data_IF_427657182647
#
_entry.id   IF_427657182647
#
_cell.length_a   1.000
_cell.length_b   1.000
_cell.length_c   1.000
_cell.angle_alpha   90.00
_cell.angle_beta   90.00
_cell.angle_gamma   90.00
#
_symmetry.space_group_name_H-M   'P 1'
#
loop_
_entity.id
_entity.type
_entity.pdbx_description
1 polymer ?
#
# COMPACT_ATOMS: atom_id res chain seq x y z
N UNK A 1 -11.08 -6.16 -1.35
CA UNK A 1 -10.14 -5.89 -2.67
C UNK A 1 -9.51 -4.46 -2.29
N UNK A 2 -8.40 -4.49 -1.57
CA UNK A 2 -7.72 -2.96 -1.62
C UNK A 2 -7.09 -2.75 -2.38
N UNK A 3 -7.55 -1.40 -2.44
CA UNK A 3 -7.00 -0.54 -3.45
C UNK A 3 -5.48 0.00 -3.01
N UNK A 4 -4.62 -0.18 -4.06
CA UNK A 4 -3.35 0.72 -3.08
C UNK A 4 -2.89 1.64 -4.38
N UNK A 5 -2.55 2.77 -4.06
CA UNK A 5 -2.27 4.04 -4.76
C UNK A 5 -1.23 4.51 -4.52
N UNK A 6 -0.41 5.37 -5.59
CA UNK A 6 0.78 6.30 -4.58
C UNK A 6 0.82 7.51 -5.20
N UNK A 7 1.19 8.67 -4.11
CA UNK A 7 1.01 10.27 -4.90
C UNK A 7 2.14 10.97 -4.19
N UNK A 8 2.40 11.89 -4.31
CA UNK A 8 3.70 12.82 -3.71
C UNK A 8 2.65 14.32 -3.06
N UNK A 9 3.58 13.63 -1.77
CA UNK A 9 2.59 14.71 -0.73
C UNK A 9 3.13 14.73 0.53
N UNK A 10 2.43 15.23 1.34
CA UNK A 10 2.77 15.12 3.26
C UNK A 10 2.24 13.91 4.14
N UNK A 11 2.84 13.65 4.36
CA UNK A 11 1.78 12.33 5.34
C UNK A 11 1.10 12.79 6.63
N UNK A 12 1.61 14.15 6.78
CA UNK A 12 1.35 14.76 8.21
C UNK A 12 -0.35 14.90 7.69
N UNK A 13 -0.62 15.36 6.70
CA UNK A 13 -1.94 15.81 6.19
C UNK A 13 -2.94 15.12 5.18
N UNK A 14 -2.73 14.26 5.84
CA UNK A 14 -3.70 12.48 4.75
C UNK A 14 -4.67 12.29 6.13
N UNK A 15 -5.94 12.46 5.24
CA UNK A 15 -7.01 12.42 5.94
C UNK A 15 -7.31 10.64 5.52
N UNK A 16 -6.85 9.67 6.31
CA UNK A 16 -7.13 8.59 7.08
C UNK A 16 -7.09 8.10 8.26
N UNK A 17 -7.54 6.64 8.29
CA UNK A 17 -7.67 6.37 9.72
C UNK A 17 -6.81 6.23 10.71
N UNK A 18 -5.52 5.60 10.08
CA UNK A 18 -3.77 5.70 10.14
C UNK A 18 -3.07 6.29 9.17
N UNK A 19 -2.08 6.72 10.07
CA UNK A 19 -0.67 6.68 9.03
C UNK A 19 0.40 5.86 9.59
N UNK A 20 1.67 5.81 8.76
CA UNK A 20 2.57 4.81 9.76
C UNK A 20 3.91 5.95 9.41
N UNK A 21 4.98 5.93 10.90
CA UNK A 21 5.91 6.47 11.54
C UNK A 21 6.94 5.89 11.14
N UNK A 22 7.97 5.62 10.34
CA UNK A 22 9.10 5.29 10.29
C UNK A 22 9.96 5.52 11.70
N UNK A 23 10.48 4.51 12.31
CA UNK A 23 11.14 5.60 13.81
C UNK A 23 12.47 4.22 14.16
N UNK A 24 13.24 4.83 15.24
CA UNK A 24 14.08 4.08 15.51
C UNK A 24 13.79 3.29 16.84
N UNK A 25 14.52 2.38 17.33
CA UNK A 25 14.40 1.34 18.04
C UNK A 25 14.16 1.63 19.91
N UNK A 26 14.57 2.88 19.50
CA UNK A 26 14.44 3.38 21.27
C UNK A 26 13.09 4.35 21.07
N UNK A 27 12.10 4.24 20.09
CA UNK A 27 10.98 4.82 20.19
C UNK A 27 10.90 6.57 20.59
N UNK A 28 11.83 6.92 19.81
CA UNK A 28 12.50 8.19 20.39
C UNK A 28 12.13 9.47 18.82
N UNK A 29 11.64 10.63 18.70
CA UNK A 29 11.56 11.24 17.71
C UNK A 29 13.43 11.60 16.81
N UNK A 30 13.29 10.84 16.12
CA UNK A 30 14.22 11.58 15.14
C UNK A 30 14.24 12.21 14.08
N UNK A 31 14.49 12.66 12.96
CA UNK A 31 14.53 13.15 11.80
C UNK A 31 13.33 12.99 10.86
N UNK A 32 13.69 13.56 9.64
CA UNK A 32 12.64 12.78 8.63
C UNK A 32 11.46 13.29 8.27
N UNK A 33 10.72 11.86 8.46
CA UNK A 33 9.21 11.86 8.26
C UNK A 33 8.85 11.65 10.06
N UNK A 34 9.81 11.00 10.83
CA UNK A 34 9.26 10.90 12.23
C UNK A 34 9.70 11.80 12.49
N UNK A 35 10.07 13.24 12.36
CA UNK A 35 10.54 14.52 12.92
C UNK A 35 9.08 15.18 12.61
N UNK A 36 8.75 15.44 11.60
CA UNK A 36 7.33 16.05 11.05
C UNK A 36 6.34 15.75 11.54
N UNK A 37 6.03 14.11 11.73
CA UNK A 37 4.72 13.46 12.65
C UNK A 37 4.68 13.94 13.87
N UNK A 38 5.94 13.76 14.72
CA UNK A 38 5.97 14.24 15.79
C UNK A 38 5.62 15.82 16.15
N UNK A 39 6.41 16.83 15.39
CA UNK A 39 5.80 18.39 14.92
C UNK A 39 4.63 18.61 15.06
N UNK A 40 3.89 17.82 13.84
CA UNK A 40 2.63 18.07 13.49
C UNK A 40 1.29 17.21 14.76
N UNK A 41 1.66 16.60 15.44
CA UNK A 41 0.88 15.59 16.17
C UNK A 41 0.68 16.09 17.57
N UNK A 42 1.86 16.77 17.83
CA UNK A 42 2.07 17.25 19.01
C UNK A 42 2.78 16.63 20.08
N UNK A 43 3.30 17.39 21.52
CA UNK A 43 3.86 17.06 22.15
C UNK A 43 2.94 15.84 22.96
N UNK A 44 1.67 15.48 23.03
CA UNK A 44 0.78 14.23 23.36
C UNK A 44 1.29 13.12 23.24
N UNK A 45 1.78 12.67 21.92
CA UNK A 45 2.31 12.11 20.94
C UNK A 45 3.54 11.22 21.65
N UNK A 46 4.36 12.16 21.77
CA UNK A 46 5.98 11.87 22.40
C UNK A 46 5.52 10.95 23.93
N UNK A 47 4.73 11.73 24.80
CA UNK A 47 4.11 10.98 25.99
C UNK A 47 3.66 9.58 26.04
N UNK A 48 2.96 9.92 24.98
CA UNK A 48 2.09 8.38 24.77
C UNK A 48 2.74 7.38 24.19
N UNK A 49 3.88 7.87 23.50
CA UNK A 49 4.94 6.87 22.50
C UNK A 49 5.60 6.22 23.74
N UNK A 50 6.24 7.07 24.92
CA UNK A 50 7.05 6.60 26.19
C UNK A 50 6.30 5.88 26.90
N UNK A 51 5.02 6.43 27.52
CA UNK A 51 4.30 5.51 27.97
C UNK A 51 4.24 4.03 27.56
N UNK A 52 3.42 4.19 25.92
CA UNK A 52 3.49 2.43 25.61
C UNK A 52 4.67 2.11 25.27
N UNK A 53 6.41 2.32 24.97
CA UNK A 53 7.22 1.81 24.84
C UNK A 53 8.07 2.12 25.42
N UNK A 54 8.52 1.55 27.04
CA UNK A 54 9.40 2.32 27.85
C UNK A 54 10.60 1.62 26.87
N UNK A 55 10.83 0.07 26.37
CA UNK A 55 11.86 -0.24 26.32
C UNK A 55 11.91 -0.46 25.22
N UNK A 56 11.34 0.43 24.01
CA UNK A 56 11.49 1.21 22.67
C UNK A 56 10.74 -0.64 22.04
N UNK A 57 11.18 -1.01 20.62
CA UNK A 57 10.47 -1.42 19.55
C UNK A 57 11.32 -1.88 18.43
N UNK A 58 11.06 -3.77 18.57
CA UNK A 58 12.09 -4.37 17.91
C UNK A 58 11.96 -4.47 16.45
N UNK A 59 13.33 -4.28 15.36
CA UNK A 59 13.52 -3.98 14.24
C UNK A 59 12.48 -5.21 13.38
N UNK A 60 11.57 -4.43 12.50
CA UNK A 60 10.34 -5.47 11.97
C UNK A 60 9.21 -5.67 12.75
N UNK A 61 9.21 -4.88 13.70
CA UNK A 61 7.88 -5.27 14.35
C UNK A 61 7.30 -3.50 14.15
N UNK A 62 5.84 -3.83 14.39
CA UNK A 62 5.47 -1.91 14.84
C UNK A 62 4.49 -2.01 16.09
N UNK A 63 4.23 -1.02 15.92
CA UNK A 63 2.96 -0.24 17.07
C UNK A 63 2.45 0.75 17.46
N UNK A 64 1.48 1.21 18.08
CA UNK A 64 0.56 1.94 17.36
C UNK A 64 0.05 3.70 18.88
N UNK A 65 0.07 4.53 18.20
CA UNK A 65 -0.44 5.39 19.35
C UNK A 65 -1.88 6.11 18.57
N UNK A 66 -2.28 6.95 19.54
CA UNK A 66 -3.21 8.28 19.05
C UNK A 66 -2.52 9.21 17.89
N UNK A 67 -3.48 9.73 16.87
CA UNK A 67 -2.62 10.62 16.23
C UNK A 67 -3.00 11.89 17.08
N UNK A 68 -2.98 12.40 18.07
CA UNK A 68 -2.99 13.68 18.71
C UNK A 68 -3.70 15.02 17.67
N UNK A 69 -3.15 15.63 17.00
CA UNK A 69 -3.58 16.69 16.32
C UNK A 69 -3.50 16.45 15.31
N UNK A 70 -2.97 15.66 14.42
CA UNK A 70 -2.82 15.05 13.26
C UNK A 70 -4.27 14.77 12.92
N UNK A 71 -4.62 14.53 11.18
CA UNK A 71 -6.07 14.14 10.80
C UNK A 71 -6.41 12.81 10.95
N UNK A 72 -4.97 12.09 10.58
CA UNK A 72 -5.49 10.43 11.29
C UNK A 72 -5.67 10.41 12.37
N UNK A 73 -6.29 9.40 12.69
CA UNK A 73 -6.94 8.79 13.99
C UNK A 73 -5.59 8.20 14.91
N UNK A 74 -4.94 7.08 14.17
CA UNK A 74 -3.58 6.38 14.50
C UNK A 74 -2.71 6.87 13.66
N UNK A 75 -1.12 6.90 14.57
CA UNK A 75 0.22 6.48 14.32
C UNK A 75 0.67 5.76 14.23
N UNK A 76 0.66 4.24 13.23
CA UNK A 76 1.60 3.21 13.54
C UNK A 76 2.71 3.03 13.27
N UNK A 77 3.59 3.09 14.40
CA UNK A 77 4.98 3.35 14.37
C UNK A 77 5.52 2.24 14.17
N UNK A 78 7.03 2.19 13.11
CA UNK A 78 7.32 1.03 13.30
C UNK A 78 9.03 0.82 12.86
N UNK A 79 9.82 0.15 13.04
CA UNK A 79 11.40 0.30 13.09
C UNK A 79 11.64 -0.41 11.97
N UNK A 80 12.09 0.43 10.81
CA UNK A 80 12.93 0.15 9.52
C UNK A 80 14.10 -0.51 10.41
N UNK A 81 14.89 -1.55 8.99
CA UNK A 81 16.22 -2.23 8.87
C UNK A 81 17.45 -1.09 8.48
N UNK A 82 18.38 -0.98 9.30
CA UNK A 82 19.31 0.30 9.20
C UNK A 82 20.01 0.25 7.53
N UNK A 83 19.76 -1.06 7.45
CA UNK A 83 20.64 -0.97 5.43
C UNK A 83 20.33 -2.49 4.90
N UNK A 84 20.50 -2.33 3.61
CA UNK A 84 19.85 -3.34 2.73
C UNK A 84 21.58 -4.36 2.94
N UNK A 85 21.67 -4.71 3.62
CA UNK A 85 23.50 -5.41 3.75
C UNK A 85 22.54 -6.95 4.05
N UNK A 86 21.60 -7.50 3.66
CA UNK A 86 21.20 -8.98 3.82
C UNK A 86 19.94 -9.58 3.57
N UNK A 87 19.80 -10.30 3.31
CA UNK A 87 18.20 -11.38 3.11
C UNK A 87 17.72 -10.85 4.35
N UNK A 88 17.98 -10.85 5.56
CA UNK A 88 17.30 -10.51 6.55
C UNK A 88 16.82 -9.00 6.54
N UNK A 89 17.64 -8.20 5.91
CA UNK A 89 17.43 -6.87 5.87
C UNK A 89 15.96 -6.83 4.96
N UNK A 90 15.85 -7.32 4.02
CA UNK A 90 14.97 -7.48 3.45
C UNK A 90 13.67 -8.50 4.20
N UNK A 91 13.63 -9.39 4.41
CA UNK A 91 12.75 -9.89 5.40
C UNK A 91 12.52 -9.06 6.22
N UNK A 92 13.04 -8.22 7.18
CA UNK A 92 12.89 -7.02 8.20
C UNK A 92 11.69 -6.13 7.81
N UNK A 93 12.29 -6.01 6.34
CA UNK A 93 11.23 -4.41 5.79
C UNK A 93 9.68 -4.81 5.38
N UNK A 94 9.94 -6.09 4.68
CA UNK A 94 8.74 -6.87 4.46
C UNK A 94 7.78 -6.65 6.03
N UNK A 95 8.38 -7.51 7.10
CA UNK A 95 7.90 -7.39 8.46
C UNK A 95 6.86 -6.04 8.75
N UNK A 96 8.12 -5.01 8.70
CA UNK A 96 7.50 -3.50 8.96
C UNK A 96 6.08 -3.23 8.38
N UNK A 97 6.13 -3.03 7.26
CA UNK A 97 4.61 -3.86 6.48
C UNK A 97 3.39 -4.20 6.70
N UNK A 98 4.06 -5.35 7.04
CA UNK A 98 3.05 -6.96 7.67
C UNK A 98 2.55 -6.55 9.04
N UNK A 99 3.23 -6.21 9.77
CA UNK A 99 2.87 -5.63 10.98
C UNK A 99 2.01 -4.55 10.84
N UNK A 100 2.45 -3.36 10.63
CA UNK A 100 1.42 -2.18 10.29
C UNK A 100 0.14 -3.23 9.98
N UNK A 101 -0.26 -3.38 8.61
CA UNK A 101 -1.53 -4.45 8.03
C UNK A 101 -2.07 -4.72 9.35
N UNK A 102 -1.81 -5.88 9.99
CA UNK A 102 -2.41 -6.71 11.58
C UNK A 102 -2.57 -5.58 12.04
N UNK A 103 -1.30 -4.36 12.90
CA UNK A 103 -2.39 -3.97 13.75
C UNK A 103 -3.46 -2.87 13.34
N UNK A 104 -3.42 -2.42 11.82
CA UNK A 104 -4.55 -2.05 11.06
C UNK A 104 -5.84 -2.69 11.34
N UNK A 105 -5.86 -4.26 11.11
CA UNK A 105 -6.65 -5.34 11.06
C UNK A 105 -7.13 -5.09 12.72
N UNK A 106 -6.05 -5.53 13.28
CA UNK A 106 -6.50 -5.34 15.03
C UNK A 106 -7.60 -3.72 15.52
N UNK A 107 -7.24 -2.76 14.87
CA UNK A 107 -8.06 -1.81 15.00
C UNK A 107 -8.75 -1.14 14.57
N UNK A 108 -9.56 -2.08 13.38
CA UNK A 108 -10.62 -2.02 12.50
C UNK A 108 -10.43 -0.94 11.60
N UNK A 109 -9.63 -0.41 11.16
CA UNK A 109 -8.69 0.64 10.49
C UNK A 109 -8.92 0.07 9.10
N UNK A 110 -9.77 1.22 7.76
CA UNK A 110 -9.88 0.92 6.81
C UNK A 110 -9.22 1.20 5.38
N UNK A 111 -8.38 2.82 6.08
CA UNK A 111 -8.00 3.29 5.15
C UNK A 111 -5.96 3.63 5.81
N UNK A 112 -5.38 3.29 5.18
CA UNK A 112 -3.70 3.73 5.48
C UNK A 112 -2.86 4.38 5.12
N UNK A 113 -2.07 5.32 5.51
CA UNK A 113 -0.79 6.08 4.51
C UNK A 113 0.25 5.02 5.01
N UNK A 114 1.15 4.77 4.35
CA UNK A 114 2.83 4.47 4.38
C UNK A 114 3.36 5.58 3.66
N UNK A 115 4.50 6.53 4.24
CA UNK A 115 5.72 6.72 3.64
C UNK A 115 6.20 5.76 2.69
N UNK A 116 7.56 5.70 2.06
CA UNK A 116 8.64 4.86 1.36
C UNK A 116 9.75 4.37 2.99
N UNK A 117 9.08 3.30 3.08
CA UNK A 117 10.11 2.70 4.29
C UNK A 117 11.36 2.47 3.88
N UNK A 118 12.40 2.93 4.32
CA UNK A 118 13.67 2.51 4.04
C UNK A 118 14.58 3.57 3.40
N UNK A 119 13.84 4.48 2.55
CA UNK A 119 14.32 4.85 1.20
C UNK A 119 15.40 6.37 1.84
N UNK A 120 14.77 6.90 2.77
CA UNK A 120 15.26 8.22 3.28
C UNK A 120 16.26 8.05 4.31
N UNK A 121 16.08 8.24 5.52
CA UNK A 121 17.28 8.03 6.88
C UNK A 121 18.10 7.16 6.86
N UNK A 122 17.12 5.39 6.31
CA UNK A 122 17.97 4.34 6.18
C UNK A 122 18.93 4.26 5.38
N UNK A 123 18.87 4.95 4.08
CA UNK A 123 20.17 4.79 3.18
C UNK A 123 19.67 3.44 2.20
N UNK A 124 18.08 3.18 2.05
CA UNK A 124 18.10 2.11 1.25
C UNK A 124 17.55 2.71 -0.40
N UNK A 125 18.66 1.64 -1.71
CA UNK A 125 17.90 2.39 -2.67
C UNK A 125 16.59 2.24 -3.11
N UNK A 126 15.90 3.03 -3.66
CA UNK A 126 14.53 3.24 -3.93
C UNK A 126 14.04 1.69 -4.68
N UNK A 127 15.05 1.22 -5.86
CA UNK A 127 14.98 0.27 -6.65
C UNK A 127 15.35 -1.18 -5.71
N UNK A 128 15.71 -1.15 -4.55
CA UNK A 128 15.64 -2.38 -3.55
C UNK A 128 14.51 -2.14 -2.78
N UNK A 129 14.23 -0.90 -2.10
CA UNK A 129 13.17 -0.88 -0.56
C UNK A 129 11.70 -1.13 -1.91
N UNK A 130 11.26 -0.19 -2.62
CA UNK A 130 10.05 0.19 -3.35
C UNK A 130 9.75 -1.72 -4.08
N UNK A 131 10.07 -2.57 -4.34
CA UNK A 131 9.93 -3.81 -4.92
C UNK A 131 9.39 -4.83 -3.45
N UNK A 132 9.95 -4.61 -2.04
CA UNK A 132 9.70 -5.27 -1.29
C UNK A 132 8.43 -4.38 -0.44
N UNK A 133 8.07 -3.25 -0.68
CA UNK A 133 7.29 -2.26 -0.19
C UNK A 133 5.82 -2.82 -1.16
N UNK A 134 5.54 -2.86 -2.73
CA UNK A 134 4.60 -3.38 -3.20
C UNK A 134 4.38 -4.70 -3.23
N UNK A 135 5.39 -5.39 -3.09
CA UNK A 135 5.14 -6.94 -3.57
C UNK A 135 4.35 -7.35 -1.81
N UNK A 136 4.98 -6.67 -0.73
CA UNK A 136 4.62 -6.90 0.48
C UNK A 136 3.24 -6.43 0.73
N UNK A 137 2.99 -5.15 0.27
CA UNK A 137 1.41 -4.62 0.51
C UNK A 137 0.69 -5.04 -0.46
N UNK A 138 0.94 -5.89 -1.48
CA UNK A 138 -0.04 -6.67 -1.91
C UNK A 138 -0.38 -8.09 -1.87
N UNK A 139 0.74 -8.62 -1.14
CA UNK A 139 0.25 -10.07 -0.51
C UNK A 139 0.02 -10.14 0.17
N UNK A 140 0.05 -9.28 0.93
CA UNK A 140 -0.40 -9.32 2.77
C UNK A 140 -2.05 -9.64 3.06
N UNK A 141 -2.60 -10.27 3.83
CA UNK A 141 -3.92 -10.36 3.99
C UNK A 141 -4.28 -9.46 4.91
N UNK A 142 -5.11 -8.45 4.29
CA UNK A 142 -5.55 -7.42 5.08
C UNK A 142 -6.77 -6.96 5.31
N UNK A 143 -7.86 -6.81 5.98
CA UNK A 143 -9.08 -6.21 5.82
C UNK A 143 -9.06 -4.40 4.95
N UNK A 144 -8.01 -3.98 5.41
CA UNK A 144 -7.81 -2.45 4.97
C UNK A 144 -8.37 -2.43 3.78
N UNK A 145 -8.88 -1.31 3.68
CA UNK A 145 -10.06 -0.92 2.07
C UNK A 145 -8.92 -0.43 1.12
N UNK A 146 -8.04 0.70 1.58
CA UNK A 146 -7.52 1.34 0.60
C UNK A 146 -6.00 1.49 1.47
N UNK A 147 -4.74 1.87 0.49
CA UNK A 147 -3.29 1.85 1.02
C UNK A 147 -3.02 2.83 0.12
N UNK A 148 -2.45 4.08 0.55
CA UNK A 148 -1.92 5.39 0.37
C UNK A 148 -0.52 4.68 0.25
N UNK A 149 0.49 5.10 -0.90
CA UNK A 149 1.65 5.05 -0.68
C UNK A 149 2.19 6.79 -0.30
N UNK A 150 2.60 7.26 0.46
CA UNK A 150 3.29 8.85 -0.05
C UNK A 150 4.82 8.98 -0.41
N UNK A 151 4.81 9.07 -1.15
CA UNK A 151 6.28 9.61 -1.88
C UNK A 151 6.96 10.84 -1.47
N UNK A 152 7.91 11.07 -1.57
CA UNK A 152 8.71 12.85 -1.48
C UNK A 152 8.46 13.08 -2.87
N UNK A 153 8.17 12.89 -3.76
CA UNK A 153 8.71 12.90 -5.07
C UNK A 153 8.42 12.13 -6.33
N UNK A 154 7.97 13.20 -7.49
CA UNK A 154 7.63 12.00 -8.54
C UNK A 154 8.64 10.47 -9.30
N UNK A 155 9.85 11.43 -8.93
CA UNK A 155 10.96 10.03 -9.04
C UNK A 155 10.10 8.49 -8.10
N UNK A 156 9.87 8.86 -7.01
CA UNK A 156 10.11 7.78 -6.02
C UNK A 156 8.52 7.34 -6.46
N UNK A 157 7.46 8.51 -6.46
CA UNK A 157 6.22 7.90 -6.76
C UNK A 157 6.16 7.19 -7.86
N UNK A 158 6.94 7.35 -9.35
CA UNK A 158 6.51 7.12 -10.68
C UNK A 158 7.10 5.55 -10.70
N UNK A 159 8.50 5.31 -9.37
CA UNK A 159 8.88 4.12 -9.36
C UNK A 159 7.75 3.17 -8.30
N UNK A 160 7.64 3.47 -7.61
CA UNK A 160 6.16 2.47 -6.69
C UNK A 160 4.78 2.59 -8.01
N UNK A 161 4.47 3.18 -8.76
CA UNK A 161 3.49 3.07 -9.62
C UNK A 161 3.74 1.59 -10.85
N UNK A 162 5.25 2.31 -11.57
CA UNK A 162 5.87 1.06 -12.29
C UNK A 162 5.89 -0.76 -11.18
N UNK A 163 6.14 -0.15 -10.36
CA UNK A 163 6.06 -1.78 -9.09
C UNK A 163 4.58 -2.31 -9.39
N UNK A 164 3.88 -1.44 -8.64
CA UNK A 164 2.50 -1.60 -8.88
C UNK A 164 1.73 -2.26 -10.04
N UNK A 165 1.84 -1.66 -11.34
CA UNK A 165 1.63 -1.91 -12.65
C UNK A 165 2.24 -3.24 -13.02
N UNK A 166 4.04 -3.28 -12.70
CA UNK A 166 4.31 -4.69 -13.19
C UNK A 166 3.75 -5.93 -12.48
N UNK A 167 3.13 -5.88 -11.91
CA UNK A 167 2.99 -6.81 -10.66
C UNK A 167 1.09 -6.89 -10.69
N UNK A 168 0.67 -6.06 -11.72
CA UNK A 168 -0.99 -6.06 -12.34
C UNK A 168 -0.83 -7.54 -13.44
N UNK A 169 -0.15 -7.15 -14.26
CA UNK A 169 0.58 -8.49 -15.32
C UNK A 169 0.22 -9.90 -14.68
N UNK A 170 1.33 -10.27 -13.63
CA UNK A 170 1.24 -11.28 -13.11
C UNK A 170 0.03 -11.79 -12.31
N UNK A 171 -0.77 -10.62 -11.35
CA UNK A 171 -1.82 -10.87 -11.20
C UNK A 171 -3.14 -11.39 -11.93
N UNK A 172 -2.94 -10.74 -13.16
CA UNK A 172 -3.94 -11.65 -14.05
C UNK A 172 -3.69 -12.52 -15.40
N UNK A 173 -2.17 -13.27 -14.94
CA UNK A 173 -1.87 -14.39 -15.31
C UNK A 173 -2.30 -15.53 -14.06
N UNK A 174 -2.16 -14.78 -12.74
CA UNK A 174 -3.05 -15.59 -11.67
C UNK A 174 -4.00 -15.94 -11.93
N UNK A 175 -4.72 -15.03 -12.03
CA UNK A 175 -6.39 -14.74 -11.96
C UNK A 175 -6.93 -15.78 -13.47
N UNK A 176 -6.21 -15.80 -14.62
CA UNK A 176 -6.75 -16.94 -15.43
C UNK A 176 -6.41 -18.38 -15.05
N UNK A 177 -5.18 -18.27 -14.42
CA UNK A 177 -5.04 -19.36 -13.93
C UNK A 177 -6.04 -20.07 -13.10
N UNK A 178 -6.71 -19.64 -11.99
CA UNK A 178 -7.37 -20.00 -11.05
C UNK A 178 -8.99 -19.72 -11.58
N UNK A 179 -9.35 -19.37 -12.91
CA UNK A 179 -10.36 -19.51 -13.89
C UNK A 179 -9.86 -20.82 -14.37
N UNK A 180 -8.75 -21.33 -14.88
CA UNK A 180 -8.81 -22.68 -15.57
C UNK A 180 -9.10 -23.84 -14.60
N UNK A 181 -8.19 -23.62 -13.04
CA UNK A 181 -8.47 -24.66 -11.74
C UNK A 181 -10.04 -24.88 -11.74
N UNK A 182 -10.41 -23.88 -12.28
CA UNK A 182 -11.96 -23.66 -11.80
C UNK A 182 -12.80 -24.51 -12.91
N UNK A 183 -12.28 -25.04 -14.42
CA UNK A 183 -13.01 -25.42 -15.38
C UNK A 183 -13.64 -24.74 -16.72
N UNK A 184 -12.83 -23.32 -16.63
CA UNK A 184 -12.57 -22.13 -17.71
C UNK A 184 -11.99 -22.66 -18.42
N UNK A 185 -12.23 -23.45 -19.75
CA UNK A 185 -11.17 -24.36 -20.56
C UNK A 185 -10.41 -22.72 -21.47
N UNK A 186 -11.49 -21.88 -21.74
CA UNK A 186 -11.29 -20.66 -22.36
C UNK A 186 -12.23 -19.41 -22.18
N UNK A 187 -10.55 -18.50 -21.78
CA UNK A 187 -10.70 -17.43 -21.42
C UNK A 187 -10.22 -16.03 -22.06
N UNK A 188 -10.58 -15.11 -22.07
CA UNK A 188 -10.37 -14.10 -22.69
C UNK A 188 -9.88 -12.67 -21.86
N UNK A 189 -9.04 -12.20 -21.88
CA UNK A 189 -8.86 -10.72 -20.96
C UNK A 189 -8.17 -9.99 -22.33
N UNK A 190 -9.32 -8.77 -22.17
CA UNK A 190 -8.96 -7.58 -22.65
C UNK A 190 -8.56 -6.79 -22.23
N UNK A 191 -7.43 -6.50 -22.75
CA UNK A 191 -6.72 -4.92 -21.93
C UNK A 191 -7.41 -3.83 -22.80
N UNK A 192 -8.06 -2.71 -21.87
CA UNK A 192 -8.32 -1.61 -22.93
C UNK A 192 -8.16 -0.14 -22.11
N UNK A 193 -7.94 0.85 -23.05
CA UNK A 193 -8.06 1.86 -21.91
C UNK A 193 -9.31 2.53 -22.01
N UNK A 194 -10.13 2.90 -20.87
CA UNK A 194 -11.63 3.81 -20.72
C UNK A 194 -11.46 4.96 -21.97
N UNK A 195 -12.98 5.55 -22.47
CA UNK A 195 -12.78 6.34 -22.52
C UNK A 195 -13.09 7.94 -21.53
N UNK A 196 -12.80 7.24 -20.55
CA UNK A 196 -12.60 8.44 -19.24
C UNK A 196 -11.65 8.19 -18.76
N UNK A 197 -10.98 7.74 -19.07
CA UNK A 197 -9.51 7.34 -18.85
C UNK A 197 -9.46 5.93 -17.77
N UNK A 198 -8.26 5.82 -17.48
CA UNK A 198 -7.89 4.27 -16.83
C UNK A 198 -7.75 3.46 -17.79
N UNK A 199 -6.75 1.87 -17.58
CA UNK A 199 -6.74 0.83 -17.30
C UNK A 199 -8.24 0.08 -16.95
N UNK A 200 -8.70 -0.49 -17.82
CA UNK A 200 -10.13 -1.62 -17.60
C UNK A 200 -9.50 -3.07 -18.28
N UNK A 201 -9.45 -4.56 -17.30
CA UNK A 201 -9.18 -5.54 -17.51
C UNK A 201 -10.78 -6.26 -17.72
N UNK A 202 -11.53 -6.66 -18.82
CA UNK A 202 -12.49 -7.55 -18.71
C UNK A 202 -11.99 -9.03 -19.07
N UNK A 203 -12.48 -9.70 -18.36
CA UNK A 203 -11.94 -11.12 -18.17
C UNK A 203 -13.40 -11.60 -18.86
N UNK A 204 -13.45 -12.69 -20.26
CA UNK A 204 -14.82 -13.79 -20.62
C UNK A 204 -14.46 -15.30 -20.39
N UNK A 205 -15.73 -15.85 -20.20
CA UNK A 205 -15.74 -17.35 -20.55
C UNK A 205 -16.06 -16.99 -21.52
N UNK A 206 -15.27 -18.36 -22.97
CA UNK A 206 -16.01 -18.16 -23.86
C UNK A 206 -16.93 -19.10 -24.20
N UNK A 207 -17.37 -20.20 -23.49
CA UNK A 207 -18.68 -20.85 -23.48
C UNK A 207 -20.00 -19.55 -22.82
N UNK A 208 -19.47 -19.00 -22.20
CA UNK A 208 -20.52 -17.85 -22.05
C UNK A 208 -21.16 -16.60 -23.28
N UNK A 209 -20.09 -16.91 -23.82
CA UNK A 209 -20.12 -16.09 -25.12
C UNK A 209 -21.01 -16.71 -26.43
N UNK A 210 -21.42 -17.87 -26.67
CA UNK A 210 -21.86 -18.96 -27.33
C UNK A 210 -23.03 -18.88 -27.22
N UNK A 211 -24.14 -18.47 -26.00
CA UNK A 211 -25.26 -19.02 -25.28
C UNK A 211 -26.12 -17.34 -25.14
N UNK A 212 -24.94 -16.65 -26.14
CA UNK A 212 -25.50 -14.91 -26.17
C UNK A 212 -26.12 -14.71 -27.40
N UNK A 213 -27.32 -13.86 -28.11
CA UNK A 213 -27.51 -13.69 -29.06
C UNK A 213 -26.90 -12.57 -29.52
N UNK A 214 -26.09 -12.05 -30.74
CA UNK A 214 -25.04 -11.35 -31.42
C UNK A 214 -25.33 -9.93 -32.00
N UNK A 215 -26.31 -9.63 -30.62
CA UNK A 215 -26.69 -8.30 -31.00
C UNK A 215 -26.46 -7.38 -29.32
N UNK A 216 -26.37 -8.05 -28.05
CA UNK A 216 -26.06 -7.55 -26.95
C UNK A 216 -25.00 -7.34 -25.86
N UNK A 217 -24.41 -6.02 -26.25
CA UNK A 217 -23.34 -6.31 -25.28
C UNK A 217 -23.73 -6.31 -23.87
N UNK A 218 -23.16 -7.00 -23.17
CA UNK A 218 -23.17 -7.81 -21.58
C UNK A 218 -21.62 -7.34 -21.24
N UNK A 219 -21.79 -6.52 -20.05
CA UNK A 219 -20.05 -6.74 -18.97
C UNK A 219 -20.24 -7.86 -18.47
N UNK A 220 -19.86 -8.85 -18.69
CA UNK A 220 -19.44 -9.75 -17.74
C UNK A 220 -18.39 -9.36 -16.13
N UNK A 221 -18.95 -9.12 -15.43
CA UNK A 221 -18.92 -8.48 -14.17
C UNK A 221 -17.59 -7.25 -14.58
N UNK A 222 -17.38 -6.22 -14.23
CA UNK A 222 -16.73 -5.25 -14.84
C UNK A 222 -15.84 -5.08 -13.17
N UNK A 223 -14.53 -5.84 -13.09
CA UNK A 223 -13.25 -5.90 -12.42
C UNK A 223 -12.78 -4.54 -12.90
N UNK A 224 -13.58 -2.94 -12.21
CA UNK A 224 -12.28 -2.21 -12.34
C UNK A 224 -11.11 -2.06 -11.68
N UNK A 225 -10.00 -2.06 -12.35
CA UNK A 225 -8.47 -1.82 -11.31
C UNK A 225 -8.59 -0.06 -11.70
N UNK A 226 -8.90 0.36 -10.53
CA UNK A 226 -8.85 2.09 -10.48
C UNK A 226 -7.23 2.11 -10.48
N UNK A 227 -6.90 2.37 -11.31
CA UNK A 227 -5.10 3.38 -11.50
C UNK A 227 -5.15 5.22 -11.03
N UNK A 228 -5.24 5.22 -10.42
CA UNK A 228 -5.34 6.52 -9.83
C UNK A 228 -5.11 8.03 -10.77
N UNK A 229 -5.69 8.40 -11.63
CA UNK A 229 -5.73 9.30 -12.14
C UNK A 229 -7.66 9.67 -12.56
N UNK A 230 -8.23 11.01 -11.41
CA UNK A 230 -9.17 11.60 -11.72
C UNK A 230 -8.67 13.21 -11.96
N UNK A 231 -9.09 13.45 -12.95
CA UNK A 231 -10.03 14.59 -13.45
C UNK A 231 -9.92 15.01 -14.50
N UNK A 232 -11.24 14.91 -15.23
CA UNK A 232 -11.63 15.76 -16.31
C UNK A 232 -13.11 15.65 -16.13
N UNK A 233 -13.60 17.21 -16.04
CA UNK A 233 -14.90 17.94 -16.03
C UNK A 233 -15.18 17.87 -17.54
N UNK A 234 -17.02 18.26 -17.93
CA UNK A 234 -17.46 18.27 -18.96
C UNK A 234 -16.94 17.18 -20.28
#
# INVERSE_FOLDING_TARGET
MTAISAVVGDITTQDVDAIVNPTNTEMRPGGGVDRAIHDAAGPGLLEEVRSRFPTGLAVGDAGWTHGGRLAARYVIHTVGPLQPTSKKSEQLLASCYRRCLQIADELGIQTIAFPVIGVWSYGWPGNKAIPIEARTLMESPSSVSRIMIIASDEVIRDQVLACLINKAWLRLLQGVRVLHERGFEGVRVWAGFGPVGGWRIQITDVDYMKKLPDSEIYIAREYRLFTNEGVARV
#
